data_IF_339108253763
#
_entry.id   IF_339108253763
#
_cell.length_a   1.000
_cell.length_b   1.000
_cell.length_c   1.000
_cell.angle_alpha   90.00
_cell.angle_beta   90.00
_cell.angle_gamma   90.00
#
_symmetry.space_group_name_H-M   'P 1'
#
loop_
_entity.id
_entity.type
_entity.pdbx_description
1 polymer ?
#
# COMPACT_ATOMS: atom_id res chain seq x y z
N UNK A 1 3.68 -15.29 -4.81
CA UNK A 1 2.83 -16.25 -6.04
C UNK A 1 2.64 -14.51 -7.24
N UNK A 2 2.25 -13.71 -6.53
CA UNK A 2 2.22 -12.66 -7.16
C UNK A 2 0.93 -12.10 -7.36
N UNK A 3 -0.50 -13.43 -7.28
CA UNK A 3 -1.39 -13.63 -7.89
C UNK A 3 -1.93 -12.24 -7.28
N UNK A 4 -2.23 -11.59 -5.93
CA UNK A 4 -3.43 -10.25 -5.46
C UNK A 4 -2.32 -9.15 -5.64
N UNK A 5 -1.05 -9.08 -6.28
CA UNK A 5 0.03 -8.09 -6.75
C UNK A 5 -0.76 -6.91 -7.40
N UNK A 6 -1.37 -7.43 -8.43
CA UNK A 6 -2.06 -6.47 -9.49
C UNK A 6 -3.06 -5.74 -8.30
N UNK A 7 -4.04 -5.81 -7.99
CA UNK A 7 -4.73 -5.64 -6.98
C UNK A 7 -4.56 -4.46 -6.10
N UNK A 8 -3.35 -5.14 -5.05
CA UNK A 8 -2.69 -4.50 -4.36
C UNK A 8 -1.78 -2.87 -4.71
N UNK A 9 -1.66 -3.22 -5.98
CA UNK A 9 -0.75 -2.24 -6.25
C UNK A 9 -1.70 -1.03 -6.72
N UNK A 10 -3.00 -1.57 -7.30
CA UNK A 10 -3.75 -0.13 -7.90
C UNK A 10 -4.32 0.08 -6.72
N UNK A 11 -4.79 -0.95 -5.47
CA UNK A 11 -5.43 -0.09 -4.81
C UNK A 11 -4.68 0.91 -3.50
N UNK A 12 -3.38 0.66 -3.50
CA UNK A 12 -2.23 1.38 -2.98
C UNK A 12 -1.91 2.60 -3.85
N UNK A 13 -2.08 2.56 -4.99
CA UNK A 13 -1.88 3.64 -5.53
C UNK A 13 -3.16 4.77 -5.90
N UNK A 14 -4.26 4.04 -5.49
CA UNK A 14 -5.62 4.94 -4.94
C UNK A 14 -5.89 5.51 -3.88
N UNK A 15 -4.99 4.43 -2.22
CA UNK A 15 -4.34 4.88 -1.05
C UNK A 15 -3.73 6.28 -1.25
N UNK A 16 -2.52 6.41 -2.01
CA UNK A 16 -1.90 7.49 -2.07
C UNK A 16 -1.88 8.89 -2.84
N UNK A 17 -3.24 8.77 -3.70
CA UNK A 17 -3.23 9.89 -4.26
C UNK A 17 -4.48 10.57 -3.19
N UNK A 18 -5.06 9.29 -2.27
CA UNK A 18 -6.36 10.48 -2.14
C UNK A 18 -5.27 10.75 -0.50
N UNK A 19 -4.36 9.88 0.26
CA UNK A 19 -3.51 10.21 1.51
C UNK A 19 -2.59 10.48 1.10
N UNK A 20 -1.69 11.25 1.21
CA UNK A 20 -0.20 10.66 0.36
C UNK A 20 0.59 10.74 2.02
N UNK A 21 0.12 10.74 3.47
CA UNK A 21 1.02 10.44 4.52
C UNK A 21 0.31 9.73 5.06
N UNK A 22 -0.78 8.39 4.70
CA UNK A 22 -1.13 7.62 5.96
C UNK A 22 0.07 6.52 6.76
N UNK A 23 -1.23 6.50 7.86
CA UNK A 23 -0.66 5.86 9.25
C UNK A 23 -0.21 3.80 8.76
N UNK A 24 -0.06 3.08 9.38
CA UNK A 24 0.31 1.97 9.02
C UNK A 24 -1.27 1.15 9.01
N UNK A 25 -2.51 1.66 10.31
CA UNK A 25 -3.74 1.26 10.51
C UNK A 25 -4.01 1.62 9.20
N UNK A 26 -4.04 3.08 8.84
CA UNK A 26 -5.00 3.11 7.27
C UNK A 26 -4.65 2.56 6.17
N UNK A 27 -3.46 2.49 6.38
CA UNK A 27 -2.86 1.49 5.01
C UNK A 27 -3.62 0.02 5.00
N UNK A 28 -3.39 -0.67 6.13
CA UNK A 28 -3.96 -1.66 7.16
C UNK A 28 -5.35 -1.75 6.19
N UNK A 29 -6.39 -0.85 6.66
CA UNK A 29 -7.32 -1.06 6.44
C UNK A 29 -8.20 -0.67 5.32
N UNK A 30 -7.30 0.11 4.74
CA UNK A 30 -7.62 0.66 2.73
C UNK A 30 -7.44 -1.08 2.76
N UNK A 31 -5.98 -1.30 2.59
CA UNK A 31 -5.85 -3.04 1.92
C UNK A 31 -6.46 -4.36 2.30
N UNK A 32 -7.73 -4.23 3.26
CA UNK A 32 -8.62 -5.29 3.91
C UNK A 32 -9.55 -5.93 2.72
N UNK A 33 -9.61 -5.44 1.74
CA UNK A 33 -10.53 -5.95 0.64
C UNK A 33 -9.42 -6.57 -0.17
N UNK A 34 -8.01 -6.74 -0.12
CA UNK A 34 -7.13 -7.41 -1.05
C UNK A 34 -6.40 -8.36 -0.51
N UNK A 35 -6.98 -9.47 -0.38
CA UNK A 35 -6.72 -10.89 0.12
C UNK A 35 -5.31 -11.30 -0.78
N UNK A 36 -4.15 -11.29 0.36
CA UNK A 36 -3.06 -12.12 0.09
C UNK A 36 -2.83 -14.17 1.02
N UNK A 37 -2.50 -14.82 0.37
CA UNK A 37 -2.14 -16.05 0.89
C UNK A 37 -0.63 -16.15 1.16
N UNK A 38 0.54 -15.46 0.48
CA UNK A 38 1.42 -15.54 0.46
C UNK A 38 2.32 -15.11 1.38
N UNK A 39 2.11 -13.21 1.61
CA UNK A 39 2.45 -12.59 2.30
C UNK A 39 2.51 -12.36 3.89
N UNK A 40 1.26 -12.93 4.14
CA UNK A 40 1.00 -12.50 5.92
C UNK A 40 0.59 -10.71 6.34
N UNK A 41 0.51 -9.70 4.61
CA UNK A 41 0.51 -8.35 4.46
C UNK A 41 1.22 -7.59 5.24
N UNK A 42 2.52 -8.03 5.92
CA UNK A 42 3.18 -7.36 6.72
C UNK A 42 4.36 -6.41 5.66
N UNK A 43 4.99 -7.38 4.53
CA UNK A 43 5.79 -6.62 3.74
C UNK A 43 4.92 -5.80 2.56
N UNK A 44 4.08 -6.34 2.44
CA UNK A 44 2.87 -5.04 1.49
C UNK A 44 2.73 -3.84 2.09
N UNK A 45 2.59 -4.27 3.12
CA UNK A 45 2.08 -2.85 3.78
C UNK A 45 3.71 -1.46 4.29
N UNK A 46 4.86 -2.22 4.28
CA UNK A 46 5.88 -2.00 4.84
C UNK A 46 6.49 -0.90 3.03
N UNK A 47 5.92 -1.60 2.10
CA UNK A 47 6.04 -1.19 0.49
C UNK A 47 4.90 -0.13 -0.04
N UNK A 48 4.16 -0.04 1.16
CA UNK A 48 3.35 1.31 0.75
C UNK A 48 2.89 2.29 1.65
N UNK A 49 3.86 2.00 3.02
CA UNK A 49 4.29 2.84 3.40
C UNK A 49 5.61 4.01 2.62
N UNK A 50 6.88 2.84 2.52
CA UNK A 50 7.98 3.55 1.83
C UNK A 50 7.59 3.90 0.76
N UNK A 51 6.79 3.09 -0.22
CA UNK A 51 5.96 4.47 -1.21
C UNK A 51 5.71 5.44 -1.42
N UNK A 52 5.05 5.74 -0.07
CA UNK A 52 4.04 7.01 0.24
C UNK A 52 5.57 8.12 0.56
N UNK A 53 6.73 7.42 1.25
CA UNK A 53 7.22 8.80 1.60
C UNK A 53 8.00 8.79 0.60
N UNK A 54 8.62 8.12 -0.53
CA UNK A 54 9.31 8.44 -1.30
C UNK A 54 8.54 8.95 -2.93
N UNK A 55 7.41 9.42 -2.81
CA UNK A 55 6.43 10.25 -3.36
C UNK A 55 5.81 11.37 -2.56
N UNK A 56 6.45 11.70 -1.47
CA UNK A 56 6.49 12.98 -1.23
C UNK A 56 7.94 13.48 -1.19
N UNK A 57 8.76 12.62 -0.85
CA UNK A 57 10.28 13.46 -1.50
C UNK A 57 10.14 13.66 -2.97
N UNK A 58 9.82 12.79 -3.97
CA UNK A 58 9.98 13.03 -5.33
C UNK A 58 8.97 14.62 -5.49
N UNK A 59 7.70 15.07 -4.79
CA UNK A 59 7.31 15.75 -5.07
C UNK A 59 7.71 17.32 -4.43
N UNK A 60 9.09 17.55 -3.90
CA UNK A 60 9.56 18.13 -2.97
C UNK A 60 10.69 19.20 -4.19
#
# INVERSE_FOLDING_TARGET
>A
CGICTPGVVIAAKALLEHNPDPTEEQARYWLAGNLCRCTGYDKIIRAVLDAAKTLREDAA
#
